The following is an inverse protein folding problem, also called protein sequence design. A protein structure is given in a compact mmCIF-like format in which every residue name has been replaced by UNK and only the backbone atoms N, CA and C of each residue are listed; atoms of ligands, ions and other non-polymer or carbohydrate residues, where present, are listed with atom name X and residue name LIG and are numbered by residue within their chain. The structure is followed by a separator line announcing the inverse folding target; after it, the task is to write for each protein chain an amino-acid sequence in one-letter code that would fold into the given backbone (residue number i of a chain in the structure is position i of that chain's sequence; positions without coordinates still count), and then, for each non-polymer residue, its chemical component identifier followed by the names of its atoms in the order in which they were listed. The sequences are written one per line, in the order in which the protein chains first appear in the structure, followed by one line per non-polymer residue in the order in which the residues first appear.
data_IF_435137224658
#
_entry.id   IF_435137224658
#
_cell.length_a   1.000
_cell.length_b   1.000
_cell.length_c   1.000
_cell.angle_alpha   90.00
_cell.angle_beta   90.00
_cell.angle_gamma   90.00
#
_symmetry.space_group_name_H-M   'P 1'
#
loop_
_entity.id
_entity.type
_entity.pdbx_description
1 polymer ?
#
# COMPACT_ATOMS: atom_id res chain seq x y z
N UNK A 1 11.72 -4.01 -10.38
CA UNK A 1 12.42 -4.23 -9.00
C UNK A 1 11.51 -2.75 -8.67
N UNK A 2 10.14 -2.87 -7.86
CA UNK A 2 9.76 -1.80 -7.37
C UNK A 2 10.93 -1.00 -6.35
N UNK A 3 11.31 0.25 -6.46
CA UNK A 3 11.94 1.17 -5.70
C UNK A 3 10.84 1.41 -4.45
N UNK A 4 10.58 0.18 -3.75
CA UNK A 4 9.59 0.66 -2.82
C UNK A 4 10.97 1.49 -1.35
N UNK A 5 11.32 3.10 -1.67
CA UNK A 5 11.43 3.45 -1.13
C UNK A 5 11.22 3.72 0.40
N UNK A 6 11.30 2.84 1.27
CA UNK A 6 10.53 2.74 2.63
C UNK A 6 10.66 4.58 3.27
N UNK A 7 9.87 5.62 2.88
CA UNK A 7 9.76 6.60 3.90
C UNK A 7 9.51 7.13 5.45
N UNK A 8 10.28 6.16 5.93
CA UNK A 8 10.76 5.85 7.62
C UNK A 8 10.42 7.63 7.97
N UNK A 9 10.55 8.56 7.33
CA UNK A 9 10.90 9.66 7.40
C UNK A 9 9.93 11.09 7.88
N UNK A 10 8.05 10.62 7.78
CA UNK A 10 7.33 10.63 7.90
C UNK A 10 6.88 10.29 9.35
N UNK A 11 7.11 10.83 10.91
CA UNK A 11 6.74 10.41 11.84
C UNK A 11 5.63 11.08 11.61
N UNK A 12 5.04 10.28 11.81
CA UNK A 12 3.30 10.50 12.22
C UNK A 12 3.29 11.77 12.87
N UNK A 13 2.59 12.94 12.71
CA UNK A 13 2.06 13.83 13.62
C UNK A 13 1.22 13.32 14.79
N UNK A 14 2.28 13.50 15.87
CA UNK A 14 1.61 13.26 17.38
C UNK A 14 -0.41 13.58 17.08
N UNK A 15 -1.34 12.90 17.76
CA UNK A 15 -2.61 13.66 18.53
C UNK A 15 -2.69 15.20 18.65
N UNK A 16 -1.02 15.06 19.30
CA UNK A 16 -1.56 16.68 19.89
C UNK A 16 -0.89 17.50 18.74
N UNK A 17 -0.08 17.31 18.19
CA UNK A 17 0.54 18.02 17.10
C UNK A 17 -0.53 18.62 15.92
N UNK A 18 -1.41 17.23 15.72
CA UNK A 18 -2.55 17.23 15.08
C UNK A 18 -3.18 18.24 14.81
N UNK A 19 -3.80 18.11 16.26
CA UNK A 19 -5.20 19.36 16.74
C UNK A 19 -3.76 20.48 16.61
N UNK A 20 -2.84 20.98 16.95
CA UNK A 20 -2.26 21.93 16.76
C UNK A 20 -2.51 23.06 15.31
N UNK A 21 -1.99 22.09 14.54
CA UNK A 21 -1.99 22.04 12.97
C UNK A 21 -3.67 22.43 12.22
N UNK A 22 -4.23 21.83 13.08
CA UNK A 22 -6.19 22.16 12.66
C UNK A 22 -5.64 23.70 13.17
N UNK A 23 -6.10 23.87 14.35
CA UNK A 23 -6.06 25.16 14.67
C UNK A 23 -5.65 26.31 14.67
N UNK A 24 -4.46 25.90 14.21
CA UNK A 24 -3.59 27.13 12.95
C UNK A 24 -3.74 27.37 11.97
N UNK A 25 -3.90 26.75 11.27
CA UNK A 25 -4.41 26.19 9.76
C UNK A 25 -6.20 26.84 10.34
N UNK A 26 -6.88 26.61 10.55
CA UNK A 26 -7.88 27.44 10.80
C UNK A 26 -7.88 28.76 11.05
N UNK A 27 -7.43 29.28 12.03
CA UNK A 27 -6.23 30.56 12.45
C UNK A 27 -5.98 31.53 10.87
N UNK A 28 -6.10 30.63 9.88
CA UNK A 28 -5.74 31.32 8.82
C UNK A 28 -4.08 30.92 8.36
N UNK A 29 -2.99 30.54 9.64
CA UNK A 29 -2.06 30.25 9.21
C UNK A 29 -1.43 29.74 7.79
N UNK A 30 -0.10 29.85 7.14
CA UNK A 30 0.16 29.25 6.27
C UNK A 30 0.72 27.61 6.68
N UNK A 31 0.76 27.04 5.74
CA UNK A 31 1.41 25.27 6.39
C UNK A 31 2.67 25.72 6.73
N UNK A 32 3.58 26.68 5.86
CA UNK A 32 4.75 26.89 5.87
C UNK A 32 5.18 27.42 6.88
N UNK A 33 4.58 28.39 7.73
CA UNK A 33 4.88 29.08 9.41
C UNK A 33 4.04 28.10 10.37
N UNK A 34 3.14 26.94 10.04
CA UNK A 34 2.85 26.54 11.35
C UNK A 34 3.70 25.30 11.26
N UNK A 35 4.88 24.87 10.25
CA UNK A 35 5.88 23.65 10.25
C UNK A 35 7.41 24.21 10.57
N UNK A 36 6.98 25.72 10.53
CA UNK A 36 8.23 26.14 11.55
C UNK A 36 8.35 25.91 13.11
N UNK A 37 6.82 26.38 13.39
CA UNK A 37 6.23 26.22 14.94
C UNK A 37 6.25 25.37 15.42
N UNK A 38 6.11 24.01 14.50
CA UNK A 38 6.05 22.90 14.93
C UNK A 38 7.30 22.03 15.03
N UNK A 39 8.86 22.77 14.47
CA UNK A 39 9.36 21.93 13.75
C UNK A 39 9.51 20.58 13.32
N UNK A 40 8.63 20.83 11.96
CA UNK A 40 8.47 19.94 11.47
C UNK A 40 8.57 20.16 9.80
N UNK A 41 8.75 19.34 9.16
CA UNK A 41 8.96 19.42 7.38
C UNK A 41 7.54 19.90 7.11
N UNK A 42 7.71 20.72 5.94
CA UNK A 42 6.26 21.55 5.49
C UNK A 42 5.72 20.54 4.47
N UNK A 43 6.11 19.09 4.18
CA UNK A 43 5.61 18.14 3.84
C UNK A 43 4.61 17.26 4.42
N UNK A 44 5.34 16.98 5.43
CA UNK A 44 4.42 16.63 6.84
C UNK A 44 3.04 17.57 6.74
N UNK A 45 2.78 18.77 6.94
CA UNK A 45 2.24 19.67 7.50
C UNK A 45 1.07 19.56 6.37
N UNK A 46 1.56 19.92 4.92
CA UNK A 46 0.48 20.14 3.87
C UNK A 46 0.20 18.37 3.85
N UNK A 47 0.56 17.38 3.68
CA UNK A 47 0.02 15.58 3.71
C UNK A 47 -0.55 15.53 4.79
N UNK A 48 -0.78 16.66 5.83
CA UNK A 48 -1.94 16.05 6.97
C UNK A 48 -3.16 15.97 6.88
N UNK A 49 -3.46 16.75 5.70
CA UNK A 49 -5.12 16.93 5.24
C UNK A 49 -5.63 15.86 4.19
N UNK A 50 -4.82 15.46 3.62
CA UNK A 50 -4.70 14.15 2.62
C UNK A 50 -4.24 12.47 3.05
N UNK A 51 -4.35 12.84 4.78
CA UNK A 51 -3.97 11.16 5.17
C UNK A 51 -5.40 10.53 5.63
N UNK A 52 -6.43 10.85 4.93
CA UNK A 52 -7.90 10.77 5.78
C UNK A 52 -8.07 8.95 4.50
N UNK A 53 -7.63 8.90 3.16
CA UNK A 53 -7.91 7.75 2.11
C UNK A 53 -6.51 7.58 1.72
N UNK A 54 -5.23 7.57 1.93
CA UNK A 54 -4.13 7.03 1.42
C UNK A 54 -2.98 7.01 2.28
N UNK A 55 -3.31 6.69 3.59
CA UNK A 55 -1.94 6.23 4.18
C UNK A 55 -2.14 4.42 3.07
N UNK A 56 -1.19 4.34 2.54
CA UNK A 56 -0.76 3.26 1.88
C UNK A 56 -1.17 2.04 2.95
N UNK A 57 -2.08 1.85 3.39
CA UNK A 57 -3.05 0.56 3.90
C UNK A 57 -2.38 -0.63 2.27
N UNK A 58 -0.93 -1.12 2.57
CA UNK A 58 -0.78 -2.27 2.15
C UNK A 58 -2.17 -3.12 2.44
N UNK A 59 -3.16 -3.18 1.60
CA UNK A 59 -4.14 -3.84 1.13
C UNK A 59 -2.75 -4.93 0.55
N UNK A 60 -2.72 -6.10 1.65
CA UNK A 60 -2.26 -7.29 1.30
C UNK A 60 -3.58 -7.61 1.04
N UNK A 61 -3.76 -7.03 -0.58
CA UNK A 61 -4.38 -8.09 -1.73
C UNK A 61 -4.25 -9.41 -1.19
N UNK A 62 -6.15 -9.94 -0.61
CA UNK A 62 -6.38 -11.11 -0.67
C UNK A 62 -5.32 -12.27 -1.56
N UNK A 63 -4.42 -13.05 -1.18
CA UNK A 63 -3.70 -13.96 -1.71
C UNK A 63 -5.20 -14.56 -2.84
N UNK A 64 -5.06 -14.22 -4.07
CA UNK A 64 -5.59 -15.00 -5.37
C UNK A 64 -5.35 -16.83 -5.54
N UNK A 65 -3.93 -17.12 -5.30
CA UNK A 65 -3.47 -18.22 -5.11
C UNK A 65 -2.93 -18.61 -3.74
N UNK A 66 -3.51 -20.54 -3.52
CA UNK A 66 -2.75 -21.12 -2.68
C UNK A 66 -1.50 -21.21 -2.41
N UNK A 67 -0.54 -21.15 -1.42
CA UNK A 67 0.49 -21.72 -1.37
C UNK A 67 1.07 -22.82 -2.02
N UNK A 68 0.02 -23.90 -2.38
CA UNK A 68 0.11 -25.40 -3.02
C UNK A 68 0.37 -24.71 -4.52
N UNK A 69 -0.41 -23.82 -4.99
CA UNK A 69 -0.64 -22.88 -6.64
C UNK A 69 0.49 -22.59 -6.64
N UNK A 70 1.09 -21.41 -5.93
CA UNK A 70 2.22 -21.18 -5.97
C UNK A 70 3.22 -21.71 -6.06
N UNK A 71 3.50 -23.20 -5.35
CA UNK A 71 4.68 -23.87 -5.70
C UNK A 71 4.20 -24.38 -6.98
N UNK A 72 3.06 -24.87 -7.45
CA UNK A 72 3.11 -25.47 -8.54
C UNK A 72 3.30 -24.25 -9.47
N UNK A 73 2.66 -23.19 -9.55
CA UNK A 73 3.26 -22.21 -10.82
C UNK A 73 4.58 -21.51 -10.47
N UNK A 74 5.61 -21.74 -9.79
CA UNK A 74 6.85 -21.74 -9.94
C UNK A 74 7.48 -22.80 -10.12
N UNK A 75 7.26 -24.43 -10.12
CA UNK A 75 7.60 -25.79 -10.76
C UNK A 75 7.73 -25.83 -12.17
N UNK A 76 6.17 -24.83 -13.06
CA UNK A 76 6.04 -25.35 -14.23
C UNK A 76 6.70 -23.74 -14.73
N UNK A 77 6.92 -22.92 -14.12
CA UNK A 77 7.54 -21.27 -14.92
C UNK A 77 8.95 -22.26 -15.50
N UNK A 78 9.85 -23.06 -13.94
CA UNK A 78 10.89 -23.30 -14.07
C UNK A 78 11.09 -24.77 -14.93
N UNK A 79 9.71 -25.50 -15.23
CA UNK A 79 9.95 -26.41 -16.56
C UNK A 79 10.11 -26.35 -17.32
N UNK A 80 9.06 -24.85 -17.84
CA UNK A 80 8.80 -24.63 -19.58
C UNK A 80 9.16 -22.80 -19.74
N UNK A 81 10.06 -22.97 -20.01
CA UNK A 81 11.17 -21.76 -20.06
C UNK A 81 10.10 -20.90 -21.10
N UNK A 82 9.70 -21.53 -21.98
CA UNK A 82 8.92 -20.49 -23.25
C UNK A 82 7.09 -20.91 -22.80
N UNK A 83 6.69 -21.53 -21.90
CA UNK A 83 4.98 -21.45 -22.12
C UNK A 83 4.81 -19.54 -21.10
N UNK A 84 3.61 -19.81 -21.43
CA UNK A 84 3.23 -18.74 -21.29
C UNK A 84 2.38 -18.63 -19.72
N UNK A 85 2.06 -17.01 -19.53
CA UNK A 85 1.16 -16.96 -18.26
C UNK A 85 0.09 -17.85 -18.24
N UNK A 86 -0.49 -17.71 -19.42
CA UNK A 86 -2.01 -18.23 -19.17
C UNK A 86 -1.41 -19.58 -19.60
N UNK A 87 -0.73 -20.39 -20.15
CA UNK A 87 -0.84 -21.92 -20.21
C UNK A 87 0.02 -22.40 -18.92
N UNK A 88 0.70 -21.27 -18.12
CA UNK A 88 0.98 -22.46 -16.86
C UNK A 88 -0.68 -22.09 -15.88
N UNK A 89 -1.27 -21.03 -16.04
CA UNK A 89 -2.04 -20.94 -15.22
C UNK A 89 -3.24 -22.00 -15.77
N UNK A 90 -3.26 -22.36 -16.77
CA UNK A 90 -4.18 -23.22 -17.33
C UNK A 90 -4.25 -24.78 -16.58
N UNK A 91 -2.87 -24.94 -16.29
CA UNK A 91 -2.34 -26.11 -15.35
C UNK A 91 -2.76 -26.01 -14.06
N UNK A 92 -3.24 -25.46 -13.08
CA UNK A 92 -3.38 -24.55 -12.11
C UNK A 92 -4.96 -24.80 -11.88
N UNK A 93 -5.66 -24.39 -12.71
CA UNK A 93 -7.07 -24.84 -12.69
C UNK A 93 -7.46 -25.59 -12.43
N UNK A 94 -7.24 -27.01 -11.78
CA UNK A 94 -8.25 -27.63 -11.60
C UNK A 94 -8.38 -28.11 -10.23
N UNK A 95 -8.36 -26.53 -9.35
CA UNK A 95 -9.14 -26.59 -7.76
C UNK A 95 -10.18 -25.34 -7.90
N UNK A 96 -10.12 -24.52 -8.75
CA UNK A 96 -11.35 -23.45 -9.21
C UNK A 96 -12.44 -23.74 -9.41
N UNK A 97 -13.22 -25.55 -10.00
CA UNK A 97 -13.88 -26.00 -10.33
C UNK A 97 -15.07 -26.65 -9.41
N UNK A 98 -14.75 -26.16 -8.07
CA UNK A 98 -16.42 -26.34 -7.06
C UNK A 98 -16.58 -25.34 -6.49
N UNK A 99 -18.24 -24.85 -6.98
CA UNK A 99 -19.57 -24.12 -6.18
C UNK A 99 -19.51 -22.87 -6.73
N UNK A 100 -20.01 -22.23 -7.58
CA UNK A 100 -20.98 -22.05 -7.81
C UNK A 100 -21.99 -22.86 -8.04
N UNK A 101 -23.03 -22.89 -6.94
CA UNK A 101 -24.25 -23.19 -7.21
C UNK A 101 -25.03 -23.29 -6.01
N UNK A 102 -25.54 -22.61 -5.69
CA UNK A 102 -27.35 -22.58 -4.82
C UNK A 102 -27.51 -20.98 -4.57
#
# INVERSE_FOLDING_TARGET
MPLCRFRRQHEQLSQFERGRVIGMMEAGWSARRVARQLGRSNCVVRGFGTSGSERCHLHEDPRQTSRREDHHIVRNARLQLIASSAAIQAQVAPSLGALVSS
#
